data_IF_680645951555
#
_entry.id   IF_680645951555
#
_cell.length_a   1.000
_cell.length_b   1.000
_cell.length_c   1.000
_cell.angle_alpha   90.00
_cell.angle_beta   90.00
_cell.angle_gamma   90.00
#
_symmetry.space_group_name_H-M   'P 1'
#
loop_
_entity.id
_entity.type
_entity.pdbx_description
1 polymer ?
#
# COMPACT_ATOMS: atom_id res chain seq x y z
N UNK A 1 22.07 -9.86 20.16
CA UNK A 1 20.12 -9.31 20.20
C UNK A 1 19.81 -9.70 21.43
N UNK A 2 19.81 -8.77 22.37
CA UNK A 2 19.33 -9.48 23.68
C UNK A 2 17.83 -9.36 23.25
N UNK A 3 17.13 -10.05 24.11
CA UNK A 3 16.10 -10.48 24.24
C UNK A 3 14.99 -9.65 24.04
N UNK A 4 14.98 -8.69 24.79
CA UNK A 4 14.23 -7.59 24.60
C UNK A 4 13.84 -6.80 23.68
N UNK A 5 15.06 -6.37 22.38
CA UNK A 5 15.06 -5.35 21.48
C UNK A 5 14.27 -6.50 20.25
N UNK A 6 14.18 -7.64 20.28
CA UNK A 6 13.71 -8.57 19.65
C UNK A 6 12.22 -8.12 19.49
N UNK A 7 11.37 -8.78 21.26
CA UNK A 7 10.09 -8.73 21.79
C UNK A 7 9.92 -7.37 21.55
N UNK A 8 9.88 -6.06 22.05
CA UNK A 8 10.17 -4.91 21.55
C UNK A 8 10.01 -4.47 20.04
N UNK A 9 10.67 -5.00 18.86
CA UNK A 9 10.55 -4.53 17.86
C UNK A 9 9.48 -5.60 16.98
N UNK A 10 8.96 -7.04 17.85
CA UNK A 10 7.89 -7.96 17.12
C UNK A 10 6.54 -6.99 17.97
N UNK A 11 6.33 -6.51 18.59
CA UNK A 11 5.01 -5.24 19.22
C UNK A 11 4.94 -4.41 18.61
N UNK A 12 6.11 -3.90 17.91
CA UNK A 12 5.82 -2.58 17.01
C UNK A 12 5.48 -2.86 15.82
N UNK A 13 6.09 -3.97 15.57
CA UNK A 13 5.23 -4.74 13.79
C UNK A 13 3.70 -4.88 13.97
N UNK A 14 3.30 -6.24 15.30
CA UNK A 14 2.31 -6.04 15.92
C UNK A 14 1.06 -4.91 15.63
N UNK A 15 1.82 -3.81 16.51
CA UNK A 15 1.00 -2.39 16.18
C UNK A 15 0.62 -1.80 15.18
N UNK A 16 1.84 -2.21 13.87
CA UNK A 16 1.23 -1.67 12.60
C UNK A 16 0.09 -2.24 12.16
N UNK A 17 0.25 -3.76 12.02
CA UNK A 17 -0.75 -4.91 12.00
C UNK A 17 -2.08 -4.33 12.27
N UNK A 18 -2.33 -3.88 13.56
CA UNK A 18 -3.61 -3.64 14.18
C UNK A 18 -3.80 -2.49 13.79
N UNK A 19 -2.93 -1.26 13.83
CA UNK A 19 -3.22 0.19 12.86
C UNK A 19 -3.78 -0.14 11.35
N UNK A 20 -3.52 -1.29 10.62
CA UNK A 20 -3.65 -1.66 9.36
C UNK A 20 -5.21 -2.15 9.12
N UNK A 21 -5.50 -3.06 10.42
CA UNK A 21 -7.40 -3.13 10.78
C UNK A 21 -8.17 -1.92 10.70
N UNK A 22 -7.29 -1.26 12.17
CA UNK A 22 -8.34 0.20 12.54
C UNK A 22 -8.46 1.37 11.35
N UNK A 23 -7.39 1.14 10.20
CA UNK A 23 -7.71 2.20 9.33
C UNK A 23 -8.61 1.20 8.32
N UNK A 24 -8.61 0.37 8.32
CA UNK A 24 -9.68 -0.79 7.07
C UNK A 24 -11.18 -0.56 7.70
N UNK A 25 -11.43 -0.51 9.02
CA UNK A 25 -12.68 -0.75 9.49
C UNK A 25 -13.28 0.49 9.95
N UNK A 26 -12.22 2.06 10.12
CA UNK A 26 -12.77 3.01 9.82
C UNK A 26 -12.24 4.16 9.01
N UNK A 27 -13.48 4.48 8.41
CA UNK A 27 -13.47 5.14 6.89
C UNK A 27 -12.37 6.66 6.78
N UNK A 28 -12.99 7.02 8.30
CA UNK A 28 -11.74 8.66 8.13
C UNK A 28 -10.12 8.19 8.61
N UNK A 29 -9.91 6.63 8.80
CA UNK A 29 -8.51 6.80 8.98
C UNK A 29 -7.94 6.00 7.96
N UNK A 30 -8.77 5.40 6.95
CA UNK A 30 -7.82 4.22 5.69
C UNK A 30 -7.98 5.27 4.69
N UNK A 31 -9.34 6.52 4.56
CA UNK A 31 -9.14 6.77 3.20
C UNK A 31 -9.61 8.12 3.49
N UNK A 32 -9.25 9.25 2.94
CA UNK A 32 -9.79 10.72 2.44
C UNK A 32 -10.95 10.62 1.27
N UNK A 33 -11.86 11.22 1.94
CA UNK A 33 -13.13 11.51 1.05
C UNK A 33 -12.43 12.69 -0.09
N UNK A 34 -12.39 12.54 -1.74
CA UNK A 34 -12.04 13.54 -2.29
C UNK A 34 -13.09 13.67 -3.51
N UNK A 35 -14.97 13.81 -3.19
CA UNK A 35 -15.91 13.88 -4.29
C UNK A 35 -16.14 12.22 -4.78
N UNK A 36 -16.13 11.73 -6.01
CA UNK A 36 -16.24 10.67 -6.32
C UNK A 36 -15.67 9.19 -5.92
N UNK A 37 -14.50 9.66 -5.71
CA UNK A 37 -13.60 8.46 -5.55
C UNK A 37 -12.69 9.08 -4.20
N UNK A 38 -11.99 7.57 -3.36
CA UNK A 38 -11.44 7.69 -2.01
C UNK A 38 -10.35 7.39 -2.07
N UNK A 39 -9.42 8.62 -1.99
CA UNK A 39 -7.84 8.47 -1.52
C UNK A 39 -7.67 7.60 -0.64
N UNK A 40 -6.87 6.58 -0.52
CA UNK A 40 -6.22 5.46 0.53
C UNK A 40 -5.13 6.18 1.03
N UNK A 41 -5.13 5.85 2.37
CA UNK A 41 -3.81 6.28 3.33
C UNK A 41 -2.92 4.75 3.79
N UNK A 42 -3.67 3.79 3.75
CA UNK A 42 -3.48 2.30 4.16
C UNK A 42 -2.45 2.32 3.70
N UNK A 43 -1.59 2.32 2.36
CA UNK A 43 -0.65 2.50 1.84
C UNK A 43 0.62 2.81 2.53
N UNK A 44 0.64 3.97 3.09
CA UNK A 44 1.41 4.61 3.77
C UNK A 44 1.51 3.74 4.97
N UNK A 45 1.05 3.95 5.60
CA UNK A 45 1.25 2.82 6.55
C UNK A 45 2.36 1.28 6.43
N UNK A 46 1.89 0.84 5.63
CA UNK A 46 2.52 -0.56 4.49
C UNK A 46 4.16 0.35 4.22
N UNK A 47 4.38 1.11 3.62
CA UNK A 47 5.74 1.59 2.88
C UNK A 47 6.37 2.35 4.79
N UNK A 48 5.58 3.03 5.30
CA UNK A 48 6.18 3.26 7.00
C UNK A 48 7.26 1.97 7.56
N UNK A 49 6.54 0.88 7.54
CA UNK A 49 6.71 -0.36 8.24
C UNK A 49 8.36 -1.06 7.15
N UNK A 50 7.93 -0.54 6.21
CA UNK A 50 8.77 -1.55 5.12
C UNK A 50 10.33 -0.32 5.04
N UNK A 51 9.94 1.07 5.30
CA UNK A 51 11.03 2.17 5.73
C UNK A 51 11.80 1.64 6.98
N UNK A 52 10.96 1.38 8.16
CA UNK A 52 11.29 1.34 9.50
C UNK A 52 12.41 -0.26 10.10
N UNK A 53 10.96 -0.95 9.23
CA UNK A 53 11.72 -2.48 9.77
C UNK A 53 12.19 -3.35 8.41
N UNK A 54 12.10 -2.78 7.62
CA UNK A 54 12.26 -3.24 6.61
C UNK A 54 11.75 -4.01 4.97
N UNK A 55 11.93 -4.67 4.25
CA UNK A 55 11.04 -4.88 3.16
C UNK A 55 10.40 -6.45 3.09
N UNK A 56 10.74 -7.49 4.36
CA UNK A 56 10.17 -8.04 4.77
C UNK A 56 9.06 -7.94 6.00
N UNK A 57 9.47 -7.58 6.38
CA UNK A 57 7.92 -6.96 7.45
C UNK A 57 6.66 -5.61 6.68
N UNK A 58 7.37 -4.95 6.10
CA UNK A 58 6.60 -4.21 5.18
C UNK A 58 5.61 -5.20 4.21
N UNK A 59 6.13 -6.14 3.67
CA UNK A 59 5.45 -6.79 3.10
C UNK A 59 4.46 -8.05 3.44
N UNK A 60 5.10 -8.41 4.66
CA UNK A 60 3.97 -8.90 5.42
C UNK A 60 2.49 -7.92 6.37
N UNK A 61 3.19 -6.99 6.33
CA UNK A 61 2.04 -5.51 6.78
C UNK A 61 1.27 -5.75 5.28
N UNK A 62 1.74 -5.50 4.18
CA UNK A 62 0.62 -5.40 2.93
C UNK A 62 0.19 -6.41 2.71
N UNK A 63 0.42 -7.90 2.84
CA UNK A 63 -0.31 -9.26 2.98
C UNK A 63 -1.03 -9.53 3.68
N UNK A 64 -1.48 -8.49 4.70
CA UNK A 64 -2.29 -8.55 6.15
C UNK A 64 -3.46 -7.32 5.23
N UNK A 65 -3.19 -6.43 4.90
CA UNK A 65 -4.06 -5.24 4.36
C UNK A 65 -4.44 -5.68 2.83
N UNK A 66 -3.53 -6.89 2.44
CA UNK A 66 -4.35 -7.75 0.86
C UNK A 66 -5.59 -8.94 1.69
N UNK A 67 -5.41 -9.54 2.76
CA UNK A 67 -6.26 -10.52 2.95
C UNK A 67 -7.66 -9.37 3.33
N UNK A 68 -7.65 -8.64 4.34
CA UNK A 68 -8.43 -7.83 4.56
C UNK A 68 -9.25 -6.95 3.32
N UNK A 69 -8.44 -6.57 2.38
CA UNK A 69 -9.52 -5.79 1.21
C UNK A 69 -10.04 -7.09 0.08
N UNK A 70 -9.32 -8.27 0.61
CA UNK A 70 -10.35 -9.55 0.10
C UNK A 70 -11.22 -9.68 0.78
N UNK A 71 -11.31 -9.79 1.97
CA UNK A 71 -12.63 -10.05 2.39
C UNK A 71 -13.32 -9.22 2.31
N UNK A 72 -13.01 -8.07 2.72
CA UNK A 72 -13.84 -7.00 2.65
C UNK A 72 -15.12 -6.82 0.97
N UNK A 73 -13.87 -7.50 -0.45
CA UNK A 73 -15.06 -7.51 -1.15
C UNK A 73 -15.81 -8.12 -1.44
N UNK A 74 -16.22 -9.04 -0.73
CA UNK A 74 -17.43 -9.93 0.02
C UNK A 74 -18.50 -9.50 1.05
N UNK A 75 -17.85 -8.64 1.83
CA UNK A 75 -18.76 -8.41 3.51
C UNK A 75 -18.93 -7.19 3.28
N UNK A 76 -18.04 -5.63 2.66
CA UNK A 76 -18.30 -4.72 2.90
C UNK A 76 -17.37 -3.74 2.31
N UNK A 77 -17.66 -3.72 0.91
CA UNK A 77 -16.83 -3.70 -0.37
C UNK A 77 -16.73 -2.27 -0.34
N UNK A 78 -15.65 -1.45 -0.25
CA UNK A 78 -15.22 0.01 -0.14
C UNK A 78 -15.71 0.61 -1.82
N UNK A 79 -16.11 0.10 -2.50
CA UNK A 79 -16.61 0.64 -3.50
C UNK A 79 -17.48 0.05 -4.68
N UNK A 80 -18.45 -0.08 -5.72
CA UNK A 80 -18.97 -0.61 -6.54
C UNK A 80 -17.33 -1.56 -7.33
N UNK A 81 -16.58 -0.79 -7.50
CA UNK A 81 -15.44 -1.87 -8.15
C UNK A 81 -14.83 -2.74 -7.33
N UNK A 82 -14.77 -2.53 -6.13
CA UNK A 82 -13.73 -3.49 -5.25
C UNK A 82 -14.73 -4.62 -5.03
N UNK A 83 -15.81 -4.82 -5.30
CA UNK A 83 -16.87 -6.04 -4.99
C UNK A 83 -16.42 -6.51 -6.09
N UNK A 84 -16.28 -6.15 -7.62
CA UNK A 84 -15.40 -6.64 -8.88
C UNK A 84 -14.25 -7.26 -8.57
N UNK A 85 -13.19 -6.25 -8.51
CA UNK A 85 -12.29 -6.56 -8.51
C UNK A 85 -11.09 -7.50 -7.56
N UNK A 86 -11.62 -6.54 -6.39
CA UNK A 86 -10.54 -7.41 -5.40
C UNK A 86 -11.29 -8.64 -4.65
N UNK A 87 -12.35 -8.83 -5.75
CA UNK A 87 -12.67 -11.06 -5.40
C UNK A 87 -11.65 -11.69 -6.03
N UNK A 88 -10.88 -11.08 -6.97
CA UNK A 88 -9.70 -12.01 -6.99
C UNK A 88 -8.39 -11.67 -6.04
N UNK A 89 -7.89 -12.94 -5.49
CA UNK A 89 -7.04 -12.70 -4.52
C UNK A 89 -5.62 -12.36 -5.25
N UNK A 90 -5.42 -12.66 -6.29
CA UNK A 90 -4.24 -11.92 -6.82
C UNK A 90 -4.26 -10.75 -7.26
N UNK A 91 -5.27 -10.11 -7.24
CA UNK A 91 -5.66 -8.71 -7.82
C UNK A 91 -5.88 -7.74 -6.31
N UNK A 92 -6.36 -8.31 -5.15
CA UNK A 92 -6.41 -7.83 -3.69
C UNK A 92 -4.85 -7.75 -2.79
N UNK A 93 -4.15 -9.26 -3.36
CA UNK A 93 -3.17 -9.36 -2.36
C UNK A 93 -1.81 -9.15 -2.51
N UNK A 94 -1.58 -9.62 -4.21
CA UNK A 94 -0.58 -9.18 -4.17
C UNK A 94 0.46 -7.64 -4.78
N UNK A 95 -0.56 -7.41 -5.19
CA UNK A 95 0.06 -5.50 -5.10
C UNK A 95 0.29 -5.01 -3.92
N UNK A 96 -0.78 -5.22 -2.70
CA UNK A 96 0.10 -4.77 -1.49
C UNK A 96 1.33 -5.46 -0.65
N UNK A 97 1.53 -6.71 -1.06
CA UNK A 97 2.85 -7.29 -0.84
C UNK A 97 3.86 -6.66 -1.37
N UNK A 98 3.59 -6.15 -2.84
CA UNK A 98 4.37 -5.57 -3.62
C UNK A 98 4.78 -4.68 -2.84
N UNK A 99 3.88 -3.56 -2.58
CA UNK A 99 4.16 -1.97 -1.95
C UNK A 99 4.90 -2.21 -1.16
N UNK A 100 5.31 -2.87 -0.55
CA UNK A 100 6.46 -3.60 1.21
C UNK A 100 7.54 -3.59 0.82
N UNK A 101 7.40 -4.49 -0.54
CA UNK A 101 8.51 -5.17 -1.02
C UNK A 101 9.24 -4.08 -1.90
N UNK A 102 8.81 -3.50 -2.56
CA UNK A 102 9.48 -2.41 -3.19
C UNK A 102 9.61 -1.19 -2.77
N UNK A 103 9.10 -0.94 -1.89
CA UNK A 103 9.71 0.18 -1.21
C UNK A 103 10.86 -0.17 -0.14
N UNK A 104 10.86 -1.08 0.61
CA UNK A 104 11.51 -1.94 1.32
C UNK A 104 13.06 -2.28 0.66
N UNK A 105 13.15 -2.35 -0.24
CA UNK A 105 13.90 -3.09 -0.92
C UNK A 105 14.77 -1.24 -2.15
N UNK A 106 13.93 -0.85 -2.65
CA UNK A 106 14.13 0.46 -3.34
C UNK A 106 15.06 1.32 -2.53
N UNK A 107 14.37 1.55 -0.83
CA UNK A 107 14.97 2.28 0.17
C UNK A 107 16.07 2.16 0.56
N UNK A 108 16.63 0.83 0.89
CA UNK A 108 17.53 -0.08 1.01
C UNK A 108 18.95 0.31 -0.05
N UNK A 109 18.51 -0.03 -1.15
CA UNK A 109 19.09 0.41 -2.98
C UNK A 109 19.67 1.56 -2.74
N UNK A 110 18.79 2.53 -2.60
CA UNK A 110 19.00 4.36 -3.00
C UNK A 110 19.80 4.37 -1.76
N UNK A 111 20.00 4.05 -0.33
CA UNK A 111 20.79 4.81 0.42
C UNK A 111 21.82 4.06 0.68
N UNK A 112 22.02 2.73 -0.07
CA UNK A 112 23.82 2.45 -0.47
C UNK A 112 24.01 2.96 -1.10
N UNK A 113 23.68 3.31 -2.23
CA UNK A 113 24.35 4.19 -3.58
C UNK A 113 24.05 5.51 -3.44
N UNK A 114 23.10 6.09 -3.19
CA UNK A 114 23.33 7.63 -2.71
C UNK A 114 23.66 8.31 -1.10
N UNK A 115 23.94 7.52 0.15
CA UNK A 115 23.79 8.22 1.06
C UNK A 115 22.90 8.76 1.45
N UNK A 116 21.94 9.23 0.87
CA UNK A 116 20.78 10.30 1.26
C UNK A 116 19.69 9.30 1.95
N UNK A 117 19.40 9.54 2.67
CA UNK A 117 18.13 8.89 3.49
C UNK A 117 17.07 9.43 3.41
N UNK A 118 17.09 10.64 3.31
CA UNK A 118 15.80 11.29 3.13
C UNK A 118 15.08 10.86 1.80
N UNK A 119 16.05 11.46 0.89
CA UNK A 119 15.56 11.52 -0.35
C UNK A 119 15.65 10.17 -0.91
N UNK A 120 15.80 8.98 -0.56
CA UNK A 120 15.75 7.82 -0.86
C UNK A 120 14.29 6.95 -0.14
N UNK A 121 13.93 7.75 1.19
CA UNK A 121 12.09 7.42 1.78
C UNK A 121 11.69 8.12 0.83
N UNK A 122 11.65 9.31 0.50
CA UNK A 122 10.45 9.85 -0.41
C UNK A 122 10.36 9.21 -2.08
N UNK A 123 11.87 8.78 -2.63
CA UNK A 123 11.77 7.69 -3.69
C UNK A 123 11.03 6.28 -3.46
N UNK A 124 11.03 5.92 -1.98
CA UNK A 124 10.48 4.70 -2.35
C UNK A 124 8.95 4.65 -1.73
N UNK A 125 8.90 5.51 -1.31
CA UNK A 125 7.40 5.76 -0.77
C UNK A 125 6.31 6.18 -1.88
N UNK A 126 7.24 6.79 -3.12
CA UNK A 126 6.44 7.10 -4.26
C UNK A 126 6.47 6.07 -5.21
N UNK A 127 7.29 5.35 -5.32
CA UNK A 127 7.69 4.40 -6.16
C UNK A 127 6.76 3.25 -5.71
N UNK A 128 6.42 3.41 -3.84
CA UNK A 128 5.74 1.77 -3.45
C UNK A 128 4.38 2.36 -3.95
N UNK A 129 3.92 3.58 -3.49
CA UNK A 129 2.61 3.91 -3.75
C UNK A 129 2.57 3.70 -5.64
N UNK A 130 2.97 4.29 -6.79
CA UNK A 130 3.17 3.97 -8.25
C UNK A 130 2.58 2.14 -8.12
N UNK A 131 3.57 1.50 -7.90
CA UNK A 131 3.50 0.09 -7.63
C UNK A 131 1.78 -0.20 -7.48
N UNK A 132 1.56 -0.18 -6.66
CA UNK A 132 -0.12 -0.27 -6.46
C UNK A 132 -0.73 -0.39 -7.08
N UNK A 133 -1.13 1.08 -8.11
CA UNK A 133 -1.99 1.90 -8.65
C UNK A 133 -1.53 1.24 -10.46
N UNK A 134 -0.57 0.80 -10.69
CA UNK A 134 0.01 0.22 -12.13
C UNK A 134 -0.27 -1.71 -11.89
N UNK A 135 -0.12 -2.32 -10.66
CA UNK A 135 -0.44 -3.74 -10.86
C UNK A 135 -1.79 -3.63 -10.61
N UNK A 136 -2.58 -3.09 -9.55
CA UNK A 136 -4.32 -3.22 -9.80
C UNK A 136 -4.81 -2.82 -11.21
N UNK A 137 -4.77 -1.79 -12.05
CA UNK A 137 -4.64 -1.33 -13.14
C UNK A 137 -4.46 -2.52 -14.31
N UNK A 138 -3.04 -2.62 -14.31
CA UNK A 138 -2.85 -3.99 -14.80
C UNK A 138 -3.30 -4.88 -15.13
N UNK A 139 -3.39 -5.46 -13.50
CA UNK A 139 -4.59 -6.49 -13.57
C UNK A 139 -6.10 -6.55 -13.95
N UNK A 140 -6.37 -5.66 -13.74
CA UNK A 140 -7.73 -5.46 -13.99
C UNK A 140 -7.79 -5.23 -15.81
N UNK A 141 -7.06 -4.52 -16.34
CA UNK A 141 -6.53 -5.09 -18.09
C UNK A 141 -6.37 -5.96 -18.62
N UNK A 142 -5.22 -7.04 -17.84
CA UNK A 142 -5.03 -8.40 -18.52
C UNK A 142 -6.31 -9.24 -17.66
N UNK A 143 -6.75 -9.14 -16.82
CA UNK A 143 -7.80 -10.50 -16.04
C UNK A 143 -9.23 -10.11 -17.03
N UNK A 144 -10.05 -8.65 -16.95
CA UNK A 144 -11.23 -8.29 -17.71
C UNK A 144 -11.14 -7.96 -18.96
N UNK A 145 -10.13 -7.85 -19.56
CA UNK A 145 -9.98 -7.80 -21.26
C UNK A 145 -10.41 -9.08 -21.64
N UNK A 146 -10.13 -10.31 -21.50
CA UNK A 146 -10.69 -11.61 -21.66
C UNK A 146 -11.73 -11.98 -21.27
N UNK A 147 -12.50 -11.71 -20.44
CA UNK A 147 -13.67 -12.29 -19.60
C UNK A 147 -15.35 -11.40 -19.98
N UNK A 148 -15.42 -11.55 -21.28
CA UNK A 148 -16.43 -11.14 -22.27
C UNK A 148 -17.60 -11.44 -21.26
N UNK A 149 -18.35 -10.15 -20.63
CA UNK A 149 -19.55 -10.09 -20.93
C UNK A 149 -20.86 -10.97 -20.14
N UNK A 150 -20.45 -12.33 -19.87
CA UNK A 150 -20.98 -12.67 -19.39
C UNK A 150 -21.90 -12.59 -17.99
N UNK A 151 -21.29 -11.93 -17.06
CA UNK A 151 -21.75 -11.71 -15.74
C UNK A 151 -21.98 -10.03 -15.36
N UNK A 152 -21.85 -9.12 -15.57
CA UNK A 152 -21.42 -7.54 -15.47
C UNK A 152 -21.86 -6.51 -15.88
N UNK A 153 -22.42 -6.89 -17.19
CA UNK A 153 -22.59 -5.29 -18.29
C UNK A 153 -21.86 -4.34 -18.36
N UNK A 154 -20.25 -4.54 -17.76
CA UNK A 154 -19.71 -3.04 -17.82
C UNK A 154 -18.91 -2.82 -19.52
N UNK A 155 -18.80 -2.01 -20.26
CA UNK A 155 -19.09 -1.62 -21.34
C UNK A 155 -17.16 -1.16 -21.39
N UNK A 156 -16.42 -2.49 -21.84
CA UNK A 156 -15.29 -2.72 -21.93
C UNK A 156 -14.44 -1.73 -22.64
N UNK A 157 -15.19 -0.89 -23.53
CA UNK A 157 -14.58 0.45 -24.59
C UNK A 157 -14.69 1.70 -23.01
N UNK A 158 -15.75 1.86 -22.39
CA UNK A 158 -15.28 2.57 -21.20
C UNK A 158 -14.77 2.34 -19.99
N UNK A 159 -14.01 1.30 -19.71
CA UNK A 159 -13.22 0.52 -18.57
C UNK A 159 -11.84 1.16 -19.11
N UNK A 160 -11.42 1.70 -20.37
CA UNK A 160 -10.23 2.12 -20.13
C UNK A 160 -9.86 3.31 -19.68
N UNK A 161 -11.25 4.31 -20.37
CA UNK A 161 -10.55 5.59 -19.90
C UNK A 161 -11.42 5.88 -18.56
N UNK A 162 -11.82 5.17 -17.74
CA UNK A 162 -12.24 4.80 -16.29
C UNK A 162 -11.23 4.62 -15.64
N UNK A 163 -9.87 3.78 -16.27
CA UNK A 163 -9.17 3.10 -15.31
C UNK A 163 -8.22 4.43 -15.57
N UNK A 164 -7.81 4.99 -16.37
CA UNK A 164 -6.80 6.30 -17.06
C UNK A 164 -7.41 7.41 -15.87
N UNK A 165 -8.95 7.66 -15.83
CA UNK A 165 -9.61 8.57 -15.28
C UNK A 165 -9.20 8.19 -13.37
N UNK A 166 -8.99 7.41 -12.94
CA UNK A 166 -8.74 6.49 -11.37
C UNK A 166 -7.13 6.93 -11.28
N UNK A 167 -6.24 6.70 -12.23
CA UNK A 167 -4.96 6.97 -11.91
C UNK A 167 -4.43 8.44 -11.70
N UNK A 168 -5.33 9.19 -12.89
CA UNK A 168 -5.04 10.53 -12.72
C UNK A 168 -5.62 11.59 -11.19
N UNK A 169 -6.34 10.75 -11.18
CA UNK A 169 -7.33 11.20 -9.39
C UNK A 169 -6.88 11.11 -8.30
N UNK A 170 -6.30 9.22 -8.20
CA UNK A 170 -5.96 9.13 -6.81
C UNK A 170 -4.73 8.70 -7.32
N UNK A 171 -4.02 8.39 -8.64
CA UNK A 171 -2.89 7.33 -8.50
C UNK A 171 -1.70 8.85 -7.87
N UNK A 172 -2.08 9.86 -8.51
CA UNK A 172 -1.05 10.76 -8.05
C UNK A 172 -1.23 11.63 -6.71
N UNK A 173 -2.10 11.64 -6.54
CA UNK A 173 -2.11 12.42 -5.11
C UNK A 173 -1.69 11.56 -3.98
N UNK A 174 -2.11 10.41 -3.89
CA UNK A 174 -1.55 9.46 -3.29
C UNK A 174 -0.09 9.04 -3.41
N UNK A 175 0.56 9.19 -4.29
CA UNK A 175 1.98 9.13 -4.53
C UNK A 175 2.66 10.21 -3.88
N UNK A 176 2.53 11.44 -4.15
CA UNK A 176 2.37 12.58 -3.53
C UNK A 176 2.59 12.91 -2.01
N UNK A 177 1.13 12.52 -1.62
CA UNK A 177 0.78 11.80 -0.13
C UNK A 177 2.09 11.18 0.34
N UNK A 178 1.94 9.92 -0.32
CA UNK A 178 2.85 8.87 0.29
C UNK A 178 4.60 9.88 0.10
N UNK A 179 5.01 10.11 -0.41
CA UNK A 179 6.52 10.59 -0.76
C UNK A 179 6.51 11.75 0.20
N UNK A 180 5.45 12.43 0.77
CA UNK A 180 5.46 13.60 1.94
C UNK A 180 5.68 12.89 3.30
N UNK A 181 4.82 11.83 3.73
CA UNK A 181 3.94 11.38 4.98
C UNK A 181 4.64 10.11 5.29
N UNK A 182 4.74 9.29 4.48
CA UNK A 182 6.54 8.30 4.71
C UNK A 182 7.67 8.67 5.47
N UNK A 183 8.27 9.20 4.46
CA UNK A 183 9.66 10.05 5.32
C UNK A 183 9.70 10.74 6.37
N UNK A 184 7.93 11.83 6.36
CA UNK A 184 8.44 12.43 7.91
C UNK A 184 7.93 11.82 9.10
N UNK A 185 7.44 10.50 8.71
CA UNK A 185 6.67 9.48 10.04
C UNK A 185 8.01 8.70 10.32
N UNK A 186 9.01 7.68 8.66
CA UNK A 186 9.52 7.17 9.19
C UNK A 186 11.04 7.45 9.78
N UNK A 187 11.95 8.35 9.17
CA UNK A 187 12.66 8.90 10.16
C UNK A 187 12.65 9.13 11.48
N UNK A 188 12.15 9.95 11.99
CA UNK A 188 12.16 10.17 13.59
C UNK A 188 11.91 8.41 14.20
N UNK A 189 11.17 7.41 13.63
CA UNK A 189 10.74 5.89 14.07
C UNK A 189 11.79 5.47 13.73
N UNK A 190 12.49 5.47 12.73
CA UNK A 190 13.84 5.03 13.08
C UNK A 190 14.89 5.43 13.24
N UNK A 191 14.99 6.89 13.56
CA UNK A 191 16.28 7.23 14.73
C UNK A 191 16.10 6.77 16.17
N UNK A 192 14.32 6.77 16.53
CA UNK A 192 14.64 5.91 17.91
C UNK A 192 14.33 4.65 17.84
N UNK A 193 14.54 3.83 16.70
CA UNK A 193 14.72 2.37 16.91
C UNK A 193 16.38 2.42 16.65
N UNK A 194 17.32 2.93 16.02
CA UNK A 194 18.78 2.71 16.06
C UNK A 194 19.07 3.57 17.34
N UNK A 195 18.92 4.73 18.27
CA UNK A 195 19.15 4.88 19.38
C UNK A 195 19.36 3.82 20.57
N UNK A 196 17.98 3.06 20.36
CA UNK A 196 17.77 1.80 20.89
C UNK A 196 18.64 0.63 20.95
N UNK A 197 18.91 0.34 20.09
CA UNK A 197 19.71 -0.73 19.73
C UNK A 197 21.58 -0.51 19.66
N UNK A 198 21.56 0.81 19.80
CA UNK A 198 22.93 0.93 20.42
C UNK A 198 23.49 0.77 21.93
#
# INVERSE_FOLDING_TARGET
MESKDKIFKQVLIALFGAIIIIQNFIPFLGYIPMGPLNLTIIHITVIVTALVFGTKYGSIIGGIWGIITFIRAFVWPTSPLAAIVFVNPLISILPRILIGTVAGWLFKFLTLRTGKKYLSMTVAAVAGSLVNTILVLGQIYLFYRGHSMALYHIDIQALLPYLLGVIATNGIPEAILAGILAPMIAKPLRKMMIDRIK
#
